data_IF_367319325686
#
_entry.id   IF_367319325686
#
_cell.length_a   1.000
_cell.length_b   1.000
_cell.length_c   1.000
_cell.angle_alpha   90.00
_cell.angle_beta   90.00
_cell.angle_gamma   90.00
#
_symmetry.space_group_name_H-M   'P 1'
#
loop_
_entity.id
_entity.type
_entity.pdbx_description
1 polymer ?
#
# COMPACT_ATOMS: atom_id res chain seq x y z
N UNK A 1 19.36 9.94 -6.42
CA UNK A 1 19.06 9.88 -4.95
C UNK A 1 18.86 8.45 -4.08
N UNK A 2 19.68 7.91 -5.18
CA UNK A 2 20.04 6.62 -4.64
C UNK A 2 21.39 6.88 -4.63
N UNK A 3 22.92 6.57 -3.81
CA UNK A 3 24.00 6.87 -3.86
C UNK A 3 24.58 5.38 -4.48
N UNK A 4 23.75 4.86 -5.46
CA UNK A 4 24.37 3.89 -6.42
C UNK A 4 23.04 4.04 -7.42
N UNK A 5 23.54 3.63 -8.49
CA UNK A 5 22.45 3.07 -10.05
C UNK A 5 21.92 2.19 -9.02
N UNK A 6 20.24 2.15 -9.54
CA UNK A 6 19.67 0.71 -8.89
C UNK A 6 20.02 0.02 -10.25
N UNK A 7 20.57 -1.43 -9.45
CA UNK A 7 20.99 -2.00 -10.46
C UNK A 7 19.86 -2.62 -11.39
N UNK A 8 19.81 -2.59 -12.32
CA UNK A 8 18.70 -3.30 -13.11
C UNK A 8 19.22 -4.61 -13.19
N UNK A 9 19.12 -5.68 -11.93
CA UNK A 9 19.78 -6.55 -12.14
C UNK A 9 19.12 -7.88 -11.03
N UNK A 10 18.90 -8.47 -12.20
CA UNK A 10 18.55 -8.76 -13.42
C UNK A 10 17.34 -8.18 -13.52
N UNK A 11 17.02 -6.77 -14.61
CA UNK A 11 16.10 -6.20 -15.29
C UNK A 11 16.38 -6.65 -16.24
N UNK A 12 15.76 -8.24 -16.85
CA UNK A 12 16.59 -8.75 -18.19
C UNK A 12 15.97 -7.45 -19.21
N UNK A 13 16.70 -7.07 -20.16
CA UNK A 13 16.99 -6.81 -21.29
C UNK A 13 16.33 -7.16 -22.33
N UNK A 14 14.98 -7.49 -22.29
CA UNK A 14 13.51 -8.14 -22.80
C UNK A 14 12.95 -7.59 -23.11
N UNK A 15 13.18 -6.33 -24.18
CA UNK A 15 12.41 -5.41 -24.99
C UNK A 15 10.84 -5.09 -24.82
N UNK A 16 10.67 -4.00 -24.35
CA UNK A 16 9.60 -3.48 -24.06
C UNK A 16 8.59 -4.36 -22.88
N UNK A 17 9.50 -4.98 -22.21
CA UNK A 17 8.22 -6.16 -21.18
C UNK A 17 8.48 -5.10 -19.90
N UNK A 18 7.27 -4.81 -19.32
CA UNK A 18 7.17 -4.73 -17.76
C UNK A 18 7.93 -5.34 -16.98
N UNK A 19 8.66 -4.26 -15.88
CA UNK A 19 8.83 -5.03 -14.49
C UNK A 19 7.70 -5.13 -13.75
N UNK A 20 6.77 -6.31 -13.96
CA UNK A 20 5.56 -6.89 -13.40
C UNK A 20 6.14 -7.81 -12.29
N UNK A 21 5.88 -7.18 -10.70
CA UNK A 21 6.50 -8.48 -10.33
C UNK A 21 5.79 -9.97 -9.80
N UNK A 22 4.81 -10.13 -10.76
CA UNK A 22 4.34 -11.26 -10.79
C UNK A 22 4.65 -12.07 -12.25
N UNK A 23 5.71 -11.40 -12.22
CA UNK A 23 6.47 -12.17 -13.86
C UNK A 23 8.11 -12.51 -13.30
N UNK A 24 8.47 -13.92 -13.03
CA UNK A 24 10.23 -14.14 -12.62
C UNK A 24 10.69 -13.68 -13.68
N UNK A 25 11.39 -12.54 -13.91
CA UNK A 25 12.47 -11.95 -14.83
C UNK A 25 13.50 -12.82 -15.30
N UNK A 26 13.82 -13.73 -14.38
CA UNK A 26 15.37 -14.69 -13.89
C UNK A 26 14.35 -15.53 -14.85
N UNK A 27 14.78 -15.90 -16.30
CA UNK A 27 14.47 -17.56 -16.42
C UNK A 27 14.70 -18.39 -15.60
N UNK A 28 14.71 -18.46 -14.56
CA UNK A 28 15.75 -19.31 -13.46
C UNK A 28 14.91 -18.90 -12.15
N UNK A 29 14.79 -19.60 -11.82
CA UNK A 29 14.38 -19.39 -10.09
C UNK A 29 15.64 -19.75 -9.22
N UNK A 30 16.29 -19.12 -8.79
CA UNK A 30 17.38 -19.81 -7.87
C UNK A 30 16.71 -20.64 -6.39
N UNK A 31 16.40 -19.73 -5.82
CA UNK A 31 15.65 -20.06 -4.34
C UNK A 31 13.62 -20.09 -4.22
N UNK A 32 13.22 -21.00 -4.20
CA UNK A 32 11.65 -20.56 -3.93
C UNK A 32 11.33 -20.34 -2.10
N UNK A 33 11.00 -18.67 -2.42
CA UNK A 33 10.34 -18.82 -0.90
C UNK A 33 9.34 -19.52 -0.23
N UNK A 34 9.61 -20.40 0.61
CA UNK A 34 8.44 -21.19 1.36
C UNK A 34 8.23 -20.67 2.86
N UNK A 35 6.87 -20.82 2.83
CA UNK A 35 6.35 -20.51 4.25
C UNK A 35 5.96 -21.46 4.89
N UNK A 36 5.25 -21.28 6.31
CA UNK A 36 4.71 -22.48 7.22
C UNK A 36 4.46 -21.51 8.46
N UNK A 37 3.26 -22.29 8.87
CA UNK A 37 2.95 -21.85 10.12
C UNK A 37 3.81 -21.32 11.03
N UNK A 38 4.95 -22.01 10.94
CA UNK A 38 6.14 -21.83 12.15
C UNK A 38 7.11 -20.70 11.45
N UNK A 39 6.78 -20.26 10.80
CA UNK A 39 7.78 -18.80 9.90
C UNK A 39 6.83 -17.70 10.23
N UNK A 40 5.29 -17.94 10.74
CA UNK A 40 4.60 -16.91 11.30
C UNK A 40 4.86 -16.71 12.62
N UNK A 41 5.26 -17.99 13.47
CA UNK A 41 4.99 -17.65 14.75
C UNK A 41 6.54 -17.44 15.19
N UNK A 42 7.52 -17.55 14.74
CA UNK A 42 8.99 -16.91 14.97
C UNK A 42 8.96 -15.23 14.49
N UNK A 43 8.27 -14.63 13.57
CA UNK A 43 8.38 -13.87 13.32
C UNK A 43 7.68 -13.02 14.12
N UNK A 44 6.18 -13.48 14.80
CA UNK A 44 5.45 -12.81 15.53
C UNK A 44 6.41 -12.93 17.26
N UNK A 45 7.05 -14.52 17.36
CA UNK A 45 8.22 -14.56 18.73
C UNK A 45 9.16 -12.74 18.54
N UNK A 46 9.68 -13.12 17.29
CA UNK A 46 10.59 -12.13 16.89
C UNK A 46 10.40 -10.62 17.21
N UNK A 47 9.09 -10.59 16.60
CA UNK A 47 8.56 -9.33 16.51
C UNK A 47 8.21 -8.75 18.27
N UNK A 48 7.58 -9.53 19.05
CA UNK A 48 7.20 -9.38 20.38
C UNK A 48 9.22 -9.15 21.22
N UNK A 49 9.69 -9.95 20.90
CA UNK A 49 11.01 -9.97 21.91
C UNK A 49 11.99 -8.56 21.48
N UNK A 50 11.75 -7.94 20.29
CA UNK A 50 12.61 -7.00 19.64
C UNK A 50 12.14 -5.63 19.53
N UNK A 51 10.94 -5.57 19.38
CA UNK A 51 9.98 -4.47 19.06
C UNK A 51 8.77 -4.07 20.02
N UNK A 52 7.47 -5.03 20.39
CA UNK A 52 6.58 -4.68 20.60
C UNK A 52 7.02 -4.48 21.92
N UNK A 53 7.74 -4.70 22.86
CA UNK A 53 7.98 -3.65 23.50
C UNK A 53 8.38 -2.04 23.91
N UNK A 54 8.75 -1.92 22.83
CA UNK A 54 9.29 -0.62 22.80
C UNK A 54 8.30 0.91 23.03
N UNK A 55 8.43 1.48 23.67
CA UNK A 55 7.83 2.78 24.17
C UNK A 55 6.58 3.32 23.15
N UNK A 56 7.86 3.77 22.13
CA UNK A 56 7.53 4.15 20.94
C UNK A 56 6.42 3.27 19.48
N UNK A 57 6.60 1.77 20.21
CA UNK A 57 5.99 0.75 19.16
C UNK A 57 4.28 1.50 19.12
N UNK A 58 3.66 1.65 17.93
CA UNK A 58 2.14 1.78 18.17
C UNK A 58 1.25 0.63 18.51
N UNK A 59 0.35 0.80 19.73
CA UNK A 59 -0.68 -0.34 19.96
C UNK A 59 -2.12 0.56 20.37
N UNK A 60 -3.26 -0.42 20.31
CA UNK A 60 -4.76 0.09 20.52
C UNK A 60 -4.99 -0.99 21.21
N UNK A 61 -5.38 -0.28 22.38
CA UNK A 61 -6.04 -0.88 23.50
C UNK A 61 -4.57 -1.95 24.18
N UNK A 62 -3.51 -1.50 24.19
CA UNK A 62 -2.32 -1.99 24.56
C UNK A 62 -2.00 -3.52 23.46
N UNK A 63 -2.51 -3.64 22.43
CA UNK A 63 -2.23 -4.48 21.59
C UNK A 63 -1.47 -3.76 20.16
N UNK A 64 -0.13 -4.22 20.26
CA UNK A 64 1.04 -4.09 19.16
C UNK A 64 0.23 -4.21 17.52
N UNK A 65 -0.13 -3.38 16.97
CA UNK A 65 -0.62 -3.18 15.71
C UNK A 65 0.38 -3.91 14.82
N UNK A 66 0.34 -4.72 14.03
CA UNK A 66 0.64 -5.35 13.04
C UNK A 66 -0.02 -5.29 11.75
N UNK A 67 0.64 -5.06 10.92
CA UNK A 67 0.46 -4.85 9.58
C UNK A 67 0.42 -5.90 8.17
N UNK A 68 -0.30 -6.57 7.96
CA UNK A 68 -0.15 -7.55 6.88
C UNK A 68 -0.34 -6.98 5.33
N UNK A 69 1.00 -6.70 4.45
CA UNK A 69 0.55 -6.12 2.66
C UNK A 69 -0.23 -7.27 1.97
N UNK A 70 0.06 -8.47 2.32
CA UNK A 70 -1.02 -9.14 1.19
C UNK A 70 -1.41 -10.36 2.16
N UNK A 71 -2.75 -9.87 2.20
CA UNK A 71 -3.60 -11.33 2.69
C UNK A 71 -3.79 -12.02 1.99
N UNK A 72 -3.70 -12.28 0.61
CA UNK A 72 -3.85 -13.41 -0.29
C UNK A 72 -2.79 -13.93 -0.16
N UNK A 73 -1.69 -13.83 0.13
CA UNK A 73 -0.20 -14.91 0.49
C UNK A 73 -0.31 -15.39 2.17
N UNK A 74 -1.05 -14.47 2.94
CA UNK A 74 -0.74 -15.17 3.78
C UNK A 74 -1.55 -16.43 3.95
N UNK A 75 -3.04 -16.24 3.36
CA UNK A 75 -4.01 -17.63 3.57
C UNK A 75 -3.56 -18.44 2.24
N UNK A 76 -2.83 -18.32 1.53
CA UNK A 76 -2.31 -19.74 1.09
C UNK A 76 -1.70 -20.90 1.66
N UNK A 77 -0.98 -20.18 2.86
CA UNK A 77 -0.42 -21.46 3.47
C UNK A 77 -0.84 -21.63 5.22
N UNK A 78 -1.57 -20.22 5.51
CA UNK A 78 -2.46 -20.37 6.99
C UNK A 78 -3.18 -20.15 6.80
N UNK A 79 -4.70 -20.91 7.36
CA UNK A 79 -6.04 -20.57 7.28
C UNK A 79 -6.16 -19.48 8.39
N UNK A 80 -7.17 -18.34 7.42
CA UNK A 80 -7.43 -17.02 8.54
C UNK A 80 -7.58 -17.05 9.97
N UNK A 81 -8.81 -18.01 10.32
CA UNK A 81 -8.53 -18.09 11.34
C UNK A 81 -7.31 -18.71 12.73
N UNK A 82 -6.57 -19.81 12.16
CA UNK A 82 -5.27 -19.95 12.65
C UNK A 82 -4.38 -19.10 12.78
N UNK A 83 -4.84 -18.21 11.69
CA UNK A 83 -3.59 -16.89 11.66
C UNK A 83 -3.97 -15.84 12.74
N UNK A 84 -4.60 -15.59 12.85
CA UNK A 84 -5.14 -14.74 14.12
C UNK A 84 -4.86 -15.50 15.28
N UNK A 85 -5.30 -16.96 15.30
CA UNK A 85 -4.85 -17.60 16.64
C UNK A 85 -3.69 -17.49 16.92
N UNK A 86 -2.53 -17.81 15.92
CA UNK A 86 -1.25 -18.33 16.07
C UNK A 86 -0.50 -16.71 16.52
N UNK A 87 -1.03 -15.54 15.76
CA UNK A 87 -0.42 -14.33 16.45
C UNK A 87 -1.06 -13.76 17.83
N UNK A 88 -2.14 -13.92 17.84
CA UNK A 88 -2.22 -14.05 19.71
C UNK A 88 -2.02 -15.06 20.37
N UNK A 89 -2.10 -16.03 20.34
CA UNK A 89 -0.80 -16.87 21.02
C UNK A 89 0.13 -16.54 21.75
N UNK A 90 1.56 -15.92 20.38
CA UNK A 90 2.15 -15.95 20.34
C UNK A 90 2.35 -14.74 21.67
N UNK A 91 1.93 -13.51 21.28
CA UNK A 91 1.80 -12.03 22.04
C UNK A 91 1.34 -12.67 23.55
N UNK A 92 0.32 -13.12 23.65
CA UNK A 92 -0.12 -13.50 25.19
C UNK A 92 1.35 -14.15 25.54
N UNK A 93 1.94 -15.05 25.03
CA UNK A 93 2.83 -15.88 25.62
C UNK A 93 4.10 -14.62 26.32
N UNK A 94 4.01 -13.89 25.37
CA UNK A 94 5.58 -12.38 25.81
C UNK A 94 4.80 -11.64 26.57
N UNK A 95 3.36 -11.56 26.92
CA UNK A 95 2.90 -11.00 27.95
C UNK A 95 2.06 -9.68 27.28
N UNK A 96 1.53 -9.61 26.25
CA UNK A 96 0.84 -8.89 25.33
C UNK A 96 -0.45 -8.84 25.45
N UNK A 97 -1.58 -8.12 25.61
CA UNK A 97 -3.02 -8.93 25.35
C UNK A 97 -3.33 -9.52 23.81
N UNK A 98 -3.11 -9.26 23.31
CA UNK A 98 -2.87 -10.12 21.99
C UNK A 98 -1.84 -9.47 20.78
N UNK A 99 -2.62 -9.19 19.37
CA UNK A 99 -2.23 -8.09 18.44
C UNK A 99 -3.46 -7.88 17.81
N UNK A 100 -3.29 -6.46 17.51
CA UNK A 100 -4.06 -5.64 16.75
C UNK A 100 -3.56 -5.68 15.43
N UNK A 101 -5.06 -6.66 14.46
CA UNK A 101 -4.33 -6.88 13.17
C UNK A 101 -5.04 -5.97 11.97
N UNK A 102 -3.82 -5.22 11.31
CA UNK A 102 -4.47 -4.28 10.45
C UNK A 102 -4.46 -4.77 8.78
N UNK A 103 -5.26 -5.30 8.62
CA UNK A 103 -5.37 -6.55 6.93
C UNK A 103 -5.00 -5.16 5.74
N UNK A 104 -4.12 -5.31 4.79
CA UNK A 104 -4.29 -4.30 3.64
C UNK A 104 -4.92 -5.38 2.75
N UNK A 105 -6.16 -4.35 2.23
CA UNK A 105 -7.37 -4.79 1.15
C UNK A 105 -7.36 -3.83 -0.38
N UNK A 106 -6.02 -2.88 -0.26
CA UNK A 106 -5.43 -2.46 -1.12
C UNK A 106 -4.83 -2.81 -2.19
N UNK A 107 -4.39 -2.54 -3.76
CA UNK A 107 -3.27 -2.65 -4.53
C UNK A 107 -3.60 -4.80 -4.76
N UNK A 108 -4.92 -4.93 -5.02
CA UNK A 108 -5.18 -6.19 -5.05
C UNK A 108 -6.24 -6.25 -6.34
N UNK A 109 -5.70 -6.76 -6.89
CA UNK A 109 -5.94 -7.16 -8.66
C UNK A 109 -6.96 -8.32 -9.01
N UNK A 110 -7.82 -7.94 -7.52
CA UNK A 110 -9.41 -8.31 -7.74
C UNK A 110 -10.64 -8.30 -7.95
N UNK A 111 -10.45 -6.88 -8.15
CA UNK A 111 -11.47 -6.28 -8.94
C UNK A 111 -11.17 -4.60 -9.90
N UNK A 112 -11.88 -4.21 -9.99
CA UNK A 112 -11.76 -2.88 -11.45
C UNK A 112 -11.36 -2.28 -10.68
N UNK A 113 -11.04 -1.72 -8.72
CA UNK A 113 -10.32 -0.46 -8.41
C UNK A 113 -9.23 -0.97 -7.35
N UNK A 114 -9.00 -1.88 -7.90
CA UNK A 114 -7.61 -2.86 -7.25
C UNK A 114 -7.62 -2.29 -5.62
N UNK A 115 -8.94 -2.50 -5.29
CA UNK A 115 -9.23 -2.52 -3.50
C UNK A 115 -10.52 -3.33 -3.15
N UNK A 116 -9.61 -4.70 -2.33
CA UNK A 116 -10.84 -5.89 -2.32
C UNK A 116 -11.66 -5.66 -1.12
N UNK A 117 -12.79 -4.69 -1.26
CA UNK A 117 -13.18 -5.03 -0.07
C UNK A 117 -14.51 -6.19 0.11
N UNK A 118 -14.36 -6.48 -1.24
CA UNK A 118 -15.24 -7.92 -1.58
C UNK A 118 -14.67 -9.35 -0.34
N UNK A 119 -13.24 -8.88 0.25
CA UNK A 119 -12.31 -10.27 0.72
C UNK A 119 -12.93 -9.85 2.75
N UNK A 120 -13.60 -7.66 3.00
CA UNK A 120 -13.75 -7.78 4.03
C UNK A 120 -14.63 -9.11 5.05
N UNK A 121 -15.59 -9.82 4.43
CA UNK A 121 -16.21 -10.32 5.11
C UNK A 121 -15.21 -11.72 5.75
N UNK A 122 -14.13 -12.09 4.68
CA UNK A 122 -13.48 -13.47 5.45
C UNK A 122 -12.56 -12.81 6.53
N UNK A 123 -12.27 -11.31 6.33
CA UNK A 123 -11.31 -10.50 7.17
C UNK A 123 -11.86 -10.78 8.74
N UNK A 124 -13.04 -10.04 8.31
CA UNK A 124 -13.94 -9.82 9.64
C UNK A 124 -14.61 -11.15 10.47
N UNK A 125 -14.99 -12.30 9.73
CA UNK A 125 -15.37 -13.16 10.19
C UNK A 125 -14.44 -14.51 10.76
N UNK A 126 -13.29 -14.04 10.99
CA UNK A 126 -12.09 -14.85 11.23
C UNK A 126 -11.32 -14.20 12.33
N UNK A 127 -12.00 -12.62 12.34
CA UNK A 127 -11.42 -11.81 13.77
C UNK A 127 -10.36 -11.25 13.62
N UNK A 128 -10.13 -10.82 12.93
CA UNK A 128 -9.08 -9.97 11.97
C UNK A 128 -9.53 -8.56 12.88
N UNK A 129 -8.89 -7.42 13.25
CA UNK A 129 -9.66 -6.46 13.83
C UNK A 129 -9.80 -4.62 12.64
N UNK A 130 -8.63 -4.91 11.84
CA UNK A 130 -9.24 -3.98 11.32
C UNK A 130 -8.79 -3.81 9.74
N UNK A 131 -8.85 -2.78 8.73
CA UNK A 131 -8.67 -3.25 7.19
C UNK A 131 -8.19 -1.72 6.85
N UNK A 132 -7.05 -1.54 5.74
CA UNK A 132 -6.61 -0.47 5.11
C UNK A 132 -6.64 -0.68 3.77
N UNK A 133 -6.67 0.09 2.98
CA UNK A 133 -6.69 -0.22 0.99
C UNK A 133 -5.19 1.09 0.79
N UNK A 134 -4.48 0.45 0.84
CA UNK A 134 -2.65 1.18 0.68
C UNK A 134 -2.69 2.30 -0.49
N UNK A 135 -3.17 1.50 -1.90
CA UNK A 135 -3.43 1.98 -2.75
C UNK A 135 -4.26 1.58 -3.46
N UNK A 136 -4.99 2.72 -3.91
CA UNK A 136 -6.40 2.21 -5.01
C UNK A 136 -5.98 3.12 -6.61
N UNK A 137 -5.79 1.56 -7.77
CA UNK A 137 -5.10 1.77 -8.73
C UNK A 137 -5.93 2.71 -9.69
N UNK A 138 -5.66 2.14 -10.84
CA UNK A 138 -6.24 3.15 -11.66
C UNK A 138 -7.33 2.06 -12.28
N UNK A 139 -8.69 2.68 -12.11
CA UNK A 139 -10.00 1.74 -12.60
C UNK A 139 -9.43 1.43 -13.54
N UNK A 140 -10.37 0.40 -13.76
CA UNK A 140 -10.01 -0.58 -15.39
C UNK A 140 -11.17 0.67 -16.62
N UNK A 141 -12.06 1.65 -15.92
CA UNK A 141 -12.83 2.15 -16.73
C UNK A 141 -12.45 3.26 -17.45
N UNK A 142 -11.16 3.83 -16.73
CA UNK A 142 -10.19 5.16 -17.03
C UNK A 142 -9.16 4.74 -17.41
N UNK A 143 -9.31 3.46 -17.00
CA UNK A 143 -7.81 3.10 -18.31
C UNK A 143 -8.31 3.06 -19.55
N UNK A 144 -9.09 2.76 -19.91
CA UNK A 144 -9.97 3.26 -21.20
C UNK A 144 -9.74 4.82 -22.27
N UNK A 145 -9.64 6.04 -20.49
CA UNK A 145 -9.80 7.39 -21.10
C UNK A 145 -8.44 7.65 -21.26
N UNK A 146 -7.42 7.10 -20.68
CA UNK A 146 -6.06 7.13 -20.97
C UNK A 146 -5.56 7.34 -22.25
N UNK A 147 -5.38 8.58 -23.20
CA UNK A 147 -4.97 8.30 -24.17
C UNK A 147 -3.14 7.26 -24.79
N UNK A 148 -3.38 6.03 -25.66
CA UNK A 148 -2.18 5.79 -25.49
C UNK A 148 -0.91 6.09 -25.70
N UNK A 149 -1.09 7.30 -26.13
CA UNK A 149 0.37 8.35 -26.18
C UNK A 149 -0.05 9.06 -25.39
N UNK A 150 -0.50 9.63 -24.31
CA UNK A 150 -0.41 9.96 -23.33
C UNK A 150 -0.83 9.42 -21.78
N UNK A 151 0.51 9.03 -20.86
CA UNK A 151 0.36 8.32 -19.92
C UNK A 151 -0.08 9.06 -18.72
N UNK A 152 -1.00 10.36 -18.88
CA UNK A 152 -0.68 10.97 -17.47
C UNK A 152 -2.21 11.06 -16.78
N UNK A 153 -2.67 11.00 -16.04
CA UNK A 153 -3.69 10.93 -15.38
C UNK A 153 -4.20 12.28 -14.27
N UNK A 154 -4.77 13.01 -14.60
CA UNK A 154 -4.70 13.83 -13.17
C UNK A 154 -5.22 13.40 -12.04
N UNK A 155 -4.71 13.77 -10.74
CA UNK A 155 -5.17 13.47 -9.59
C UNK A 155 -6.18 13.43 -9.08
N UNK A 156 -7.64 14.04 -9.47
CA UNK A 156 -8.92 13.90 -9.79
C UNK A 156 -9.39 12.59 -9.20
N UNK A 157 -8.58 11.37 -10.53
CA UNK A 157 -9.22 10.36 -10.51
C UNK A 157 -8.87 9.81 -9.61
N UNK A 158 -7.42 9.77 -8.87
CA UNK A 158 -7.07 9.40 -7.71
C UNK A 158 -7.65 9.58 -6.02
N UNK A 159 -8.73 11.04 -6.43
CA UNK A 159 -8.97 11.37 -5.09
C UNK A 159 -10.78 10.65 -5.01
N UNK A 160 -11.44 10.62 -6.21
CA UNK A 160 -12.46 9.82 -6.56
C UNK A 160 -12.27 8.42 -6.41
N UNK A 161 -11.84 7.66 -6.74
CA UNK A 161 -11.11 6.37 -6.59
C UNK A 161 -10.67 5.85 -5.28
N UNK A 162 -10.13 6.92 -3.90
CA UNK A 162 -10.18 7.00 -2.76
C UNK A 162 -11.56 7.13 -1.98
N UNK A 163 -12.19 8.39 -2.28
CA UNK A 163 -13.39 8.11 -2.10
C UNK A 163 -14.36 6.73 -2.13
N UNK A 164 -14.63 6.58 -3.47
CA UNK A 164 -15.35 5.37 -3.32
C UNK A 164 -15.06 3.76 -2.86
N UNK A 165 -13.31 4.43 -2.28
CA UNK A 165 -12.87 2.73 -1.71
C UNK A 165 -13.71 2.79 -0.65
N UNK A 166 -13.45 4.45 0.16
CA UNK A 166 -13.81 4.36 1.19
C UNK A 166 -14.99 4.25 1.69
N UNK A 167 -15.92 4.89 0.85
CA UNK A 167 -17.76 4.60 1.35
C UNK A 167 -17.53 2.74 1.06
N UNK A 168 -17.41 2.45 0.24
CA UNK A 168 -17.24 0.88 0.18
C UNK A 168 -16.75 -0.21 1.05
N UNK A 169 -15.87 0.27 1.70
CA UNK A 169 -14.92 -0.43 2.71
C UNK A 169 -16.24 0.05 3.93
N UNK A 170 -16.67 1.48 4.63
CA UNK A 170 -17.28 1.72 5.40
C UNK A 170 -18.57 0.79 5.21
N UNK A 171 -19.22 0.60 4.03
CA UNK A 171 -20.60 0.05 4.18
C UNK A 171 -20.58 -1.32 4.83
N UNK A 172 -19.21 -2.36 4.88
CA UNK A 172 -18.91 -3.97 5.20
C UNK A 172 -19.30 -3.90 7.12
N UNK A 173 -18.95 -2.39 7.77
CA UNK A 173 -19.25 -2.52 9.26
C UNK A 173 -17.53 -3.16 9.66
N UNK A 174 -16.31 -2.70 9.11
CA UNK A 174 -15.48 -2.94 9.42
C UNK A 174 -14.61 -1.83 9.59
N UNK A 175 -13.94 -2.27 11.32
CA UNK A 175 -13.07 -0.87 11.43
C UNK A 175 -12.24 -0.71 10.34
N UNK A 176 -11.44 0.58 10.17
CA UNK A 176 -10.85 0.41 9.09
C UNK A 176 -10.19 2.13 8.89
N UNK A 177 -8.98 2.06 8.36
CA UNK A 177 -8.73 3.03 8.54
C UNK A 177 -7.94 3.83 7.19
N UNK A 178 -8.70 5.30 6.46
CA UNK A 178 -8.74 5.60 5.16
C UNK A 178 -7.12 5.74 4.61
N UNK A 179 -6.84 5.20 3.44
CA UNK A 179 -5.70 5.79 2.89
C UNK A 179 -5.53 6.84 2.44
N UNK A 180 -4.72 7.68 2.34
CA UNK A 180 -4.26 8.99 1.24
C UNK A 180 -3.53 8.36 0.25
N UNK A 181 -3.46 8.20 -0.89
CA UNK A 181 -2.59 8.49 -2.04
C UNK A 181 -1.66 10.06 -2.58
N UNK A 182 -0.30 9.71 -2.83
CA UNK A 182 0.07 10.92 -3.49
C UNK A 182 0.01 10.87 -4.64
N UNK A 183 -0.41 9.98 -5.82
CA UNK A 183 -0.21 9.71 -6.50
C UNK A 183 0.02 8.35 -6.80
N UNK A 184 0.55 8.20 -8.43
CA UNK A 184 1.27 7.01 -8.66
C UNK A 184 2.51 7.58 -9.75
N UNK A 185 3.74 7.40 -9.96
CA UNK A 185 4.81 7.89 -10.89
C UNK A 185 5.80 6.45 -10.72
N UNK A 186 5.83 5.77 -11.56
CA UNK A 186 6.18 4.50 -11.86
C UNK A 186 7.56 4.65 -13.02
N UNK A 187 7.80 5.77 -13.63
CA UNK A 187 8.32 5.77 -15.02
C UNK A 187 9.74 5.84 -14.64
N UNK A 188 10.40 5.64 -13.05
CA UNK A 188 11.69 5.45 -12.47
C UNK A 188 12.20 4.34 -12.73
N UNK A 189 11.06 3.03 -13.50
CA UNK A 189 10.98 1.71 -13.62
C UNK A 189 11.14 1.15 -15.11
N UNK A 190 10.99 2.27 -15.82
CA UNK A 190 10.71 2.17 -17.10
C UNK A 190 12.28 1.84 -17.94
N UNK A 191 12.23 1.01 -18.84
CA UNK A 191 13.36 1.15 -19.49
C UNK A 191 14.14 2.40 -20.46
N UNK A 192 15.38 2.57 -19.89
CA UNK A 192 16.05 3.68 -20.55
C UNK A 192 15.93 3.28 -21.98
N UNK A 193 15.73 2.63 -22.73
CA UNK A 193 15.38 2.24 -24.38
C UNK A 193 13.99 2.43 -25.12
N UNK A 194 13.61 2.75 -24.08
CA UNK A 194 12.01 3.43 -24.46
C UNK A 194 12.13 4.69 -25.41
N UNK A 195 11.67 4.77 -26.62
CA UNK A 195 11.16 5.91 -27.30
C UNK A 195 9.78 6.72 -28.03
N UNK A 196 9.76 7.74 -27.98
CA UNK A 196 8.09 8.15 -28.10
C UNK A 196 8.46 7.86 -29.46
N UNK A 197 6.51 7.79 -30.15
CA UNK A 197 5.83 7.73 -29.20
C UNK A 197 5.52 6.42 -28.27
N UNK A 198 5.01 6.11 -26.74
CA UNK A 198 4.91 5.24 -26.09
C UNK A 198 3.50 4.56 -26.49
N UNK A 199 3.48 3.29 -25.98
CA UNK A 199 2.04 2.92 -26.05
C UNK A 199 1.80 1.70 -24.48
N UNK A 200 1.84 2.68 -23.64
CA UNK A 200 1.57 2.45 -22.27
C UNK A 200 0.62 0.99 -22.10
N UNK A 201 -0.66 1.12 -22.66
CA UNK A 201 -0.91 -0.26 -22.52
C UNK A 201 -0.02 -1.61 -22.82
N UNK A 202 0.36 -1.71 -23.82
CA UNK A 202 1.13 -2.87 -24.07
C UNK A 202 2.38 -2.92 -22.90
N UNK A 203 2.69 -1.96 -22.25
CA UNK A 203 4.03 -1.72 -21.52
C UNK A 203 3.58 -1.95 -20.08
N UNK A 204 2.26 -2.16 -19.90
CA UNK A 204 1.89 -2.80 -18.10
C UNK A 204 2.25 -1.81 -17.58
N UNK A 205 2.41 -0.73 -17.81
CA UNK A 205 2.83 0.40 -16.47
C UNK A 205 1.57 0.80 -16.42
N UNK A 206 1.49 1.26 -14.74
CA UNK A 206 0.16 2.35 -14.28
C UNK A 206 0.56 4.15 -14.82
N UNK A 207 -0.56 4.92 -15.48
CA UNK A 207 0.04 6.60 -15.86
C UNK A 207 0.59 6.73 -14.78
N UNK A 208 1.16 7.88 -15.26
CA UNK A 208 2.11 9.20 -14.14
C UNK A 208 0.38 9.76 -13.51
N UNK A 209 0.67 10.20 -12.65
CA UNK A 209 -0.56 10.86 -11.38
C UNK A 209 0.07 12.79 -12.02
N UNK A 210 -0.44 13.40 -12.37
CA UNK A 210 -0.01 14.79 -12.24
C UNK A 210 -0.86 15.62 -11.61
N UNK A 211 -0.84 16.87 -11.37
CA UNK A 211 -1.47 17.90 -10.96
C UNK A 211 -1.99 17.31 -8.84
N UNK A 212 -1.09 17.00 -8.35
CA UNK A 212 -0.68 15.64 -7.19
C UNK A 212 -0.28 17.21 -6.42
N UNK A 213 -0.78 17.88 -6.64
CA UNK A 213 -0.61 19.27 -5.15
C UNK A 213 -0.45 19.22 -4.35
N UNK A 214 0.40 19.73 -3.42
CA UNK A 214 -0.03 20.17 -2.00
C UNK A 214 -1.18 20.11 -1.34
N UNK A 215 -1.70 21.16 -2.00
CA UNK A 215 -3.60 21.74 -1.52
C UNK A 215 -4.91 20.40 -2.25
N UNK A 216 -4.43 19.78 -3.10
CA UNK A 216 -5.15 18.54 -3.40
C UNK A 216 -5.56 17.48 -2.46
N UNK A 217 -3.86 17.21 -2.19
CA UNK A 217 -3.29 16.02 -1.31
C UNK A 217 -4.22 16.45 0.12
N UNK A 218 -4.11 17.42 0.30
CA UNK A 218 -4.74 18.54 1.91
C UNK A 218 -6.20 18.20 1.80
N UNK A 219 -6.88 18.84 0.76
CA UNK A 219 -8.20 18.45 0.75
C UNK A 219 -8.58 16.86 1.07
N UNK A 220 -7.75 16.12 -0.03
CA UNK A 220 -7.85 14.27 0.41
C UNK A 220 -7.71 14.22 1.87
N UNK A 221 -6.77 14.59 2.67
CA UNK A 221 -6.72 14.53 4.04
C UNK A 221 -7.22 15.34 4.75
N UNK A 222 -8.07 16.05 4.58
CA UNK A 222 -8.85 16.70 5.52
C UNK A 222 -10.36 16.31 5.33
N UNK A 223 -11.14 15.14 4.12
CA UNK A 223 -11.55 14.16 3.79
C UNK A 223 -11.61 12.78 4.92
N UNK A 224 -10.26 12.25 4.90
CA UNK A 224 -9.68 11.55 5.28
C UNK A 224 -10.04 11.49 6.50
N UNK A 225 -9.52 12.85 7.14
CA UNK A 225 -9.33 13.16 8.81
C UNK A 225 -10.92 13.13 9.09
N UNK A 226 -11.87 13.95 8.66
CA UNK A 226 -13.41 13.92 8.89
C UNK A 226 -14.26 12.61 9.13
N UNK A 227 -13.36 11.35 8.96
CA UNK A 227 -13.93 10.11 9.24
C UNK A 227 -14.03 9.81 10.87
N UNK A 228 -12.86 10.28 11.24
CA UNK A 228 -12.76 10.08 12.75
C UNK A 228 -12.24 8.83 13.10
N UNK A 229 -11.72 8.11 12.41
CA UNK A 229 -10.78 6.60 12.50
C UNK A 229 -9.74 7.05 13.52
N UNK A 230 -9.30 5.96 14.29
CA UNK A 230 -7.68 6.22 15.03
C UNK A 230 -6.53 6.49 14.21
N UNK A 231 -6.52 6.33 12.94
CA UNK A 231 -5.61 6.52 11.81
C UNK A 231 -5.53 6.83 11.11
N UNK A 232 -4.58 7.59 9.80
CA UNK A 232 -4.78 7.90 8.60
C UNK A 232 -3.60 7.31 7.89
N UNK A 233 -3.94 6.76 6.96
CA UNK A 233 -2.28 6.06 6.46
C UNK A 233 -1.92 6.92 5.23
N UNK A 234 -0.96 7.71 5.08
CA UNK A 234 -0.26 7.98 3.85
C UNK A 234 0.25 7.57 3.08
N UNK A 235 0.48 6.84 1.76
CA UNK A 235 1.07 6.65 0.96
C UNK A 235 2.01 7.35 0.40
N UNK A 236 3.02 7.34 0.10
CA UNK A 236 4.39 6.98 1.01
C UNK A 236 5.09 7.78 2.06
N UNK A 237 5.79 7.10 3.01
CA UNK A 237 7.25 8.39 3.86
C UNK A 237 7.95 7.92 2.48
N UNK A 238 8.62 7.29 1.53
CA UNK A 238 9.63 6.88 1.00
C UNK A 238 9.77 6.11 -0.59
N UNK A 239 8.62 6.01 -0.86
CA UNK A 239 8.39 4.79 -2.02
C UNK A 239 8.67 5.64 -3.47
N UNK A 240 9.90 5.93 -3.59
CA UNK A 240 10.56 6.32 -4.42
C UNK A 240 10.55 6.05 -5.75
N UNK A 241 10.00 4.44 -6.45
CA UNK A 241 9.99 4.10 -7.10
C UNK A 241 8.78 4.44 -7.68
N UNK A 242 7.74 4.48 -7.49
CA UNK A 242 6.89 4.75 -7.61
C UNK A 242 5.88 5.95 -7.46
N UNK A 243 6.83 7.31 -7.12
CA UNK A 243 6.93 8.77 -7.09
C UNK A 243 6.01 9.01 -5.56
N UNK A 244 5.73 7.82 -5.11
CA UNK A 244 4.47 7.99 -3.64
C UNK A 244 6.01 8.22 -2.14
N UNK A 245 6.19 9.70 -2.64
CA UNK A 245 7.11 9.87 -0.99
C UNK A 245 7.20 11.53 -0.30
N UNK A 246 7.11 11.34 0.22
CA UNK A 246 6.40 12.71 1.24
C UNK A 246 7.85 13.66 1.56
N UNK A 247 9.25 13.24 1.25
CA UNK A 247 10.50 13.50 1.96
C UNK A 247 10.71 14.83 0.89
N UNK A 248 11.42 15.34 1.28
CA UNK A 248 11.49 16.67 0.58
C UNK A 248 12.24 17.23 -0.91
N UNK A 249 11.84 17.94 -1.53
CA UNK A 249 12.17 17.47 -2.81
C UNK A 249 13.39 18.94 -3.35
N UNK A 250 14.29 18.93 -4.24
CA UNK A 250 15.04 20.68 -4.64
C UNK A 250 14.42 21.28 -5.17
N UNK A 251 13.05 21.07 -6.09
CA UNK A 251 12.09 22.05 -6.09
C UNK A 251 11.23 22.97 -5.11
N UNK A 252 10.73 22.52 -4.52
CA UNK A 252 9.74 22.23 -3.41
C UNK A 252 9.66 22.15 -1.88
N UNK A 253 11.22 22.07 -1.53
CA UNK A 253 11.60 21.86 -0.08
C UNK A 253 11.01 21.04 0.62
N UNK A 254 10.34 21.24 1.91
CA UNK A 254 9.62 20.36 2.93
C UNK A 254 7.96 20.81 2.39
N UNK A 255 7.32 21.38 1.88
CA UNK A 255 5.81 22.00 1.51
C UNK A 255 5.25 20.91 1.51
N UNK A 256 4.95 19.84 1.30
CA UNK A 256 4.30 18.69 0.66
C UNK A 256 4.16 18.67 2.88
N UNK A 257 4.90 18.08 3.37
CA UNK A 257 5.72 18.26 5.04
C UNK A 257 4.58 18.90 5.82
N UNK A 258 5.17 20.02 5.28
CA UNK A 258 4.54 21.52 6.27
C UNK A 258 2.87 21.93 5.70
N UNK A 259 2.56 21.52 4.61
CA UNK A 259 1.06 20.93 4.10
C UNK A 259 0.48 20.17 5.13
N UNK A 260 0.67 19.10 5.24
CA UNK A 260 0.45 17.93 5.96
C UNK A 260 0.37 18.39 7.56
N UNK A 261 1.68 18.99 7.81
CA UNK A 261 1.22 19.21 9.20
C UNK A 261 0.64 20.79 9.60
N UNK A 262 0.13 21.48 8.84
CA UNK A 262 -0.91 22.44 8.77
C UNK A 262 -2.46 21.74 8.70
N UNK A 263 -2.51 20.64 8.10
CA UNK A 263 -3.83 19.94 8.50
C UNK A 263 -3.75 19.35 9.37
N UNK A 264 -3.45 18.63 10.18
CA UNK A 264 -3.19 18.15 11.32
C UNK A 264 -3.39 19.27 12.23
N UNK A 265 -2.45 20.23 12.46
CA UNK A 265 -2.91 21.20 13.17
C UNK A 265 -4.49 21.76 13.31
N UNK A 266 -5.66 21.94 12.29
CA UNK A 266 -6.73 22.33 11.76
C UNK A 266 -7.31 21.07 12.51
N UNK A 267 -7.25 20.02 12.59
CA UNK A 267 -7.87 19.16 13.56
C UNK A 267 -7.79 19.17 14.94
N UNK A 268 -7.14 19.66 15.40
CA UNK A 268 -6.72 19.70 17.28
C UNK A 268 -7.78 20.54 18.11
#
# INVERSE_FOLDING_TARGET
WANHAWGMWPAMDDGLRPMNGNVNQSSKIFLTIRHSEQDLRDVMAYCCEKYFSCENYWKIDGKPVFSVFSTGSLFKYIEPRDAVRIMNEVAKKHGFPGIYTLMNIGCCNDNEYYCGWGRIPKIRDNGFDAVFAYNSGLRSDFEKTVAPDQPTLDYSFMMENQRYCWERIAEQGMPFFPSVTLGNDVSPRWSRQLTYPWNYTEMGYYPITINNTPERIAELLRQALSMKTDAVIINAWNEWTEGMYLIPKKHIGSMMLDTINKVLKEQK
#
